data_IF_340008075383
#
_entry.id   IF_340008075383
#
_cell.length_a   1.000
_cell.length_b   1.000
_cell.length_c   1.000
_cell.angle_alpha   90.00
_cell.angle_beta   90.00
_cell.angle_gamma   90.00
#
_symmetry.space_group_name_H-M   'P 1'
#
loop_
_entity.id
_entity.type
_entity.pdbx_description
1 polymer ?
#
# COMPACT_ATOMS: atom_id res chain seq x y z
N UNK A 1 -3.41 30.55 -24.17
CA UNK A 1 -2.11 30.43 -23.48
C UNK A 1 -2.33 28.89 -22.40
N UNK A 2 -1.68 28.20 -23.17
CA UNK A 2 -2.15 26.71 -22.61
C UNK A 2 -1.64 26.12 -21.23
N UNK A 3 -2.62 26.23 -20.24
CA UNK A 3 -1.92 25.51 -19.25
C UNK A 3 -1.50 24.19 -19.32
N UNK A 4 0.09 24.28 -19.52
CA UNK A 4 1.08 22.62 -19.67
C UNK A 4 -0.12 21.25 -18.81
N UNK A 5 -0.34 21.02 -19.45
CA UNK A 5 -1.01 19.40 -18.70
C UNK A 5 -0.05 18.92 -17.93
N UNK A 6 0.00 19.25 -16.48
CA UNK A 6 1.32 18.61 -15.60
C UNK A 6 0.92 16.83 -15.76
N UNK A 7 1.65 16.74 -16.33
CA UNK A 7 2.12 14.75 -16.69
C UNK A 7 1.48 14.25 -15.36
N UNK A 8 0.19 13.65 -15.32
CA UNK A 8 -0.34 12.70 -14.34
C UNK A 8 -0.21 11.68 -14.01
N UNK A 9 0.88 11.45 -12.74
CA UNK A 9 1.34 10.27 -12.13
C UNK A 9 0.47 9.46 -12.53
N UNK A 10 1.17 8.46 -13.68
CA UNK A 10 0.71 6.69 -13.99
C UNK A 10 0.91 5.82 -12.72
N UNK A 11 -0.06 5.12 -12.54
CA UNK A 11 -0.31 4.03 -11.53
C UNK A 11 0.40 3.23 -11.99
N UNK A 12 1.41 2.15 -11.53
CA UNK A 12 1.61 0.84 -12.02
C UNK A 12 0.89 -0.01 -11.02
N UNK A 13 -0.01 -1.19 -11.62
CA UNK A 13 -0.38 -2.51 -11.10
C UNK A 13 0.24 -3.41 -11.03
N UNK A 14 0.97 -4.16 -9.96
CA UNK A 14 1.93 -5.27 -9.96
C UNK A 14 1.02 -6.71 -10.77
N UNK A 15 1.84 -7.33 -11.96
CA UNK A 15 1.58 -8.41 -12.44
C UNK A 15 0.76 -9.61 -11.99
N UNK A 16 1.26 -10.04 -10.27
CA UNK A 16 0.82 -10.37 -9.10
C UNK A 16 -0.71 -10.81 -8.79
N UNK A 17 -1.00 -8.99 -8.87
CA UNK A 17 -2.25 -8.98 -8.40
C UNK A 17 -3.36 -9.77 -8.82
N UNK A 18 -3.79 -9.74 -8.18
CA UNK A 18 -5.37 -11.35 -8.79
C UNK A 18 -6.46 -10.32 -9.35
N UNK A 19 -6.81 -9.94 -7.77
CA UNK A 19 -8.25 -8.59 -8.10
C UNK A 19 -7.56 -7.46 -8.25
N UNK A 20 -7.09 -6.50 -8.98
CA UNK A 20 -6.34 -5.47 -8.79
C UNK A 20 -7.43 -4.35 -8.64
N UNK A 21 -7.29 -3.05 -8.18
CA UNK A 21 -7.89 -2.03 -8.66
C UNK A 21 -7.71 -1.46 -9.90
N UNK A 22 -9.09 -0.86 -9.88
CA UNK A 22 -8.96 -0.16 -10.98
C UNK A 22 -8.77 1.58 -11.26
N UNK A 23 -7.33 1.77 -11.75
CA UNK A 23 -7.32 3.52 -11.73
C UNK A 23 -7.48 3.81 -13.76
N UNK A 24 -7.84 4.70 -13.58
CA UNK A 24 -7.73 5.37 -15.34
C UNK A 24 -6.44 5.96 -15.87
N UNK A 25 -5.86 4.27 -16.71
CA UNK A 25 -4.76 5.08 -17.19
C UNK A 25 -3.36 4.23 -16.80
N UNK A 26 -4.01 3.57 -15.59
CA UNK A 26 -3.06 2.52 -15.08
C UNK A 26 -2.38 1.44 -16.09
N UNK A 27 -1.35 1.16 -15.93
CA UNK A 27 -0.40 -0.17 -16.26
C UNK A 27 -0.22 -1.28 -15.80
N UNK A 28 -0.08 -2.38 -16.07
CA UNK A 28 0.27 -3.91 -15.55
C UNK A 28 1.71 -4.12 -15.82
N UNK A 29 2.65 -3.76 -14.43
CA UNK A 29 4.16 -4.39 -14.76
C UNK A 29 4.89 -5.52 -13.41
N UNK A 30 5.64 -6.09 -13.31
CA UNK A 30 5.96 -6.38 -12.65
C UNK A 30 6.57 -5.32 -11.24
N UNK A 31 6.26 -5.42 -10.43
CA UNK A 31 7.11 -4.26 -9.35
C UNK A 31 8.05 -5.48 -8.29
N UNK A 32 9.30 -4.44 -7.84
CA UNK A 32 9.90 -5.44 -7.08
C UNK A 32 9.36 -5.57 -5.40
N UNK A 33 8.35 -4.78 -5.09
CA UNK A 33 7.65 -5.10 -4.51
C UNK A 33 6.54 -4.04 -4.50
N UNK A 34 5.53 -4.38 -2.92
CA UNK A 34 3.92 -4.06 -3.20
C UNK A 34 2.84 -4.62 -4.49
N UNK A 35 2.07 -4.22 -4.29
CA UNK A 35 0.78 -4.48 -5.23
C UNK A 35 0.66 -3.10 -6.52
N UNK A 36 1.02 -1.95 -5.60
CA UNK A 36 0.72 -0.48 -6.73
C UNK A 36 1.77 0.38 -6.59
N UNK A 37 2.67 1.41 -7.60
CA UNK A 37 3.17 1.73 -7.48
C UNK A 37 3.23 3.41 -8.41
N UNK A 38 4.25 4.20 -8.91
CA UNK A 38 4.05 4.74 -9.81
C UNK A 38 5.24 4.59 -10.81
N UNK A 39 4.82 5.15 -12.56
CA UNK A 39 5.75 4.87 -13.47
C UNK A 39 6.75 6.28 -13.07
N UNK A 40 8.01 5.59 -13.23
CA UNK A 40 8.99 6.49 -12.68
C UNK A 40 9.72 6.03 -11.71
N UNK A 41 8.97 5.76 -10.38
CA UNK A 41 8.98 5.93 -8.83
C UNK A 41 8.99 4.55 -8.20
N UNK A 42 9.21 3.56 -8.74
CA UNK A 42 8.66 2.01 -8.65
C UNK A 42 9.83 1.96 -7.94
N UNK A 43 11.34 2.00 -7.41
CA UNK A 43 12.15 2.26 -6.30
C UNK A 43 11.98 3.47 -5.60
N UNK A 44 10.57 4.00 -5.07
CA UNK A 44 10.71 5.16 -4.09
C UNK A 44 9.30 4.98 -3.29
N UNK A 45 8.65 4.11 -4.06
CA UNK A 45 6.44 4.45 -3.26
C UNK A 45 6.26 3.15 -3.98
N UNK A 46 5.18 2.21 -2.60
CA UNK A 46 4.38 1.34 -2.96
C UNK A 46 3.24 1.27 -2.01
N UNK A 47 2.23 0.45 -2.39
CA UNK A 47 1.13 0.21 -1.54
C UNK A 47 1.14 -1.36 -1.73
N UNK A 48 1.23 -1.99 -0.50
CA UNK A 48 0.87 -3.08 -0.47
C UNK A 48 -1.01 -3.33 -0.07
N UNK A 49 -1.92 -3.94 -1.23
CA UNK A 49 -3.31 -3.62 -0.45
C UNK A 49 -3.44 -5.27 -0.17
N UNK A 50 -3.76 -5.49 1.26
CA UNK A 50 -4.85 -6.57 1.51
C UNK A 50 -6.26 -6.94 2.16
N UNK A 51 -7.03 -7.92 1.74
CA UNK A 51 -8.28 -8.36 2.29
C UNK A 51 -7.82 -8.50 4.10
N UNK A 52 -9.38 -8.57 4.39
CA UNK A 52 -8.72 -8.92 5.91
C UNK A 52 -8.71 -10.49 6.44
N UNK A 53 -8.88 -11.27 4.81
CA UNK A 53 -8.61 -12.29 4.94
C UNK A 53 -7.47 -13.14 5.03
N UNK A 54 -6.32 -12.08 4.02
CA UNK A 54 -5.28 -12.36 3.58
C UNK A 54 -4.30 -11.79 4.65
N UNK A 55 -4.70 -10.61 5.15
CA UNK A 55 -3.85 -10.14 6.60
C UNK A 55 -3.49 -11.51 7.87
N UNK A 56 -4.73 -11.82 8.03
CA UNK A 56 -4.86 -13.15 8.79
C UNK A 56 -3.81 -14.30 8.10
N UNK A 57 -4.15 -14.60 7.77
CA UNK A 57 -3.09 -15.43 6.68
C UNK A 57 -2.00 -15.33 6.87
N UNK A 58 -1.66 -13.85 6.21
CA UNK A 58 -0.06 -13.40 6.31
C UNK A 58 0.10 -12.96 7.47
N UNK A 59 -0.52 -12.86 8.36
CA UNK A 59 0.36 -12.85 10.25
C UNK A 59 0.42 -13.95 10.84
N UNK A 60 -0.51 -15.40 10.34
CA UNK A 60 -0.43 -16.82 10.68
C UNK A 60 0.63 -17.83 9.75
N UNK A 61 0.14 -18.43 9.06
CA UNK A 61 1.30 -19.21 8.09
C UNK A 61 2.22 -18.39 7.47
N UNK A 62 1.25 -17.07 6.95
CA UNK A 62 2.30 -17.16 5.79
C UNK A 62 3.41 -15.50 6.60
N UNK A 63 3.62 -15.78 7.52
CA UNK A 63 4.27 -14.64 8.84
C UNK A 63 5.79 -14.63 7.98
N UNK A 64 6.43 -15.62 7.89
CA UNK A 64 7.76 -15.14 7.76
C UNK A 64 8.03 -14.69 6.29
N UNK A 65 6.93 -14.71 5.73
CA UNK A 65 7.25 -14.30 3.83
C UNK A 65 6.44 -12.53 3.93
N UNK A 66 5.38 -12.53 5.03
CA UNK A 66 5.25 -11.21 4.66
C UNK A 66 6.10 -10.10 5.14
N UNK A 67 7.03 -10.51 6.66
CA UNK A 67 7.68 -9.91 6.83
C UNK A 67 8.76 -9.32 6.56
N UNK A 68 9.48 -10.33 5.38
CA UNK A 68 10.39 -9.66 4.16
C UNK A 68 9.63 -8.75 2.99
N UNK A 69 8.49 -8.75 2.97
CA UNK A 69 7.72 -8.18 2.27
C UNK A 69 7.90 -6.63 2.47
N UNK A 70 7.19 -6.61 3.70
CA UNK A 70 7.50 -5.45 5.02
C UNK A 70 8.68 -4.94 4.68
N UNK A 71 10.00 -5.72 5.15
CA UNK A 71 11.38 -5.06 5.10
C UNK A 71 11.73 -4.44 3.91
N UNK A 72 11.59 -5.15 2.75
CA UNK A 72 11.21 -4.31 1.52
C UNK A 72 10.95 -3.56 1.24
N UNK A 73 9.46 -2.79 1.66
CA UNK A 73 9.04 -2.22 1.94
C UNK A 73 9.33 -0.93 2.34
N UNK A 74 9.83 -1.49 3.64
CA UNK A 74 10.70 -0.12 4.31
C UNK A 74 12.00 0.24 3.93
N UNK A 75 12.47 0.20 2.82
CA UNK A 75 13.25 0.45 1.86
C UNK A 75 13.01 2.00 1.16
N UNK A 76 11.76 2.13 1.12
CA UNK A 76 11.24 2.63 -0.18
C UNK A 76 11.08 4.43 0.83
N UNK A 77 11.00 5.78 -0.12
CA UNK A 77 10.96 6.32 0.61
C UNK A 77 9.67 7.26 1.32
N UNK A 78 8.45 6.02 0.66
CA UNK A 78 6.86 5.66 0.99
C UNK A 78 6.93 4.53 1.02
N UNK A 79 6.21 3.93 1.84
CA UNK A 79 5.29 2.53 1.54
C UNK A 79 4.05 2.40 2.73
N UNK A 80 2.97 1.83 2.22
CA UNK A 80 2.27 1.55 2.95
C UNK A 80 1.01 0.52 2.80
N UNK A 81 0.38 -0.07 4.18
CA UNK A 81 -0.35 -1.18 3.65
C UNK A 81 -1.51 -0.77 3.83
N UNK A 82 -2.66 -1.12 2.73
CA UNK A 82 -3.73 -0.82 2.89
C UNK A 82 -4.90 -1.87 3.26
N UNK A 83 -5.83 -1.94 4.04
CA UNK A 83 -6.21 -2.98 4.54
C UNK A 83 -7.79 -2.81 4.42
N UNK A 84 -8.04 -3.51 3.63
CA UNK A 84 -9.91 -3.12 2.72
C UNK A 84 -10.80 -3.87 4.20
N UNK A 85 -10.69 -3.24 5.61
CA UNK A 85 -11.45 -3.51 6.45
C UNK A 85 -11.76 -2.15 7.43
N UNK A 86 -12.94 -1.79 8.08
CA UNK A 86 -12.63 -1.11 8.92
C UNK A 86 -12.28 -1.66 10.30
N UNK A 87 -11.34 -1.10 11.11
CA UNK A 87 -10.82 -1.49 12.10
C UNK A 87 -11.56 -2.44 13.17
N UNK A 88 -12.93 -2.31 13.65
CA UNK A 88 -13.48 -2.98 14.25
C UNK A 88 -13.86 -4.25 13.48
N UNK A 89 -13.73 -4.03 12.39
CA UNK A 89 -14.38 -5.28 11.08
C UNK A 89 -13.14 -6.11 11.57
N UNK A 90 -11.90 -5.41 11.32
CA UNK A 90 -11.03 -6.78 11.34
C UNK A 90 -10.81 -7.23 12.50
N UNK A 91 -10.91 -6.39 13.87
CA UNK A 91 -11.10 -7.01 15.19
C UNK A 91 -11.71 -8.41 15.13
N UNK A 92 -12.82 -8.23 14.48
CA UNK A 92 -14.16 -9.43 14.10
C UNK A 92 -13.10 -10.24 13.26
N UNK A 93 -12.45 -11.34 13.70
CA UNK A 93 -11.58 -12.45 13.16
C UNK A 93 -12.77 -13.26 11.87
N UNK A 94 -11.70 -13.64 10.71
CA UNK A 94 -12.15 -14.66 9.95
C UNK A 94 -12.69 -15.67 10.55
N UNK A 95 -13.95 -16.08 9.83
CA UNK A 95 -14.16 -18.18 10.56
C UNK A 95 -13.20 -19.37 10.28
N UNK A 96 -11.82 -19.02 9.28
CA UNK A 96 -11.41 -20.17 8.84
C UNK A 96 -9.71 -19.71 9.92
N UNK A 97 -10.31 -18.46 10.49
CA UNK A 97 -8.63 -18.25 11.30
C UNK A 97 -8.46 -18.50 13.06
N UNK A 98 -7.40 -18.92 13.52
CA UNK A 98 -7.43 -19.10 14.50
C UNK A 98 -6.22 -18.69 15.50
N UNK A 99 -6.09 -17.03 14.57
CA UNK A 99 -5.44 -16.49 15.36
C UNK A 99 -6.15 -15.39 16.15
N UNK A 100 -5.56 -14.85 17.28
CA UNK A 100 -6.13 -13.89 18.32
C UNK A 100 -6.27 -12.72 17.14
N UNK A 101 -7.16 -12.29 17.37
CA UNK A 101 -7.62 -10.41 16.84
C UNK A 101 -6.51 -9.47 17.29
N UNK A 102 -6.37 -9.25 18.98
CA UNK A 102 -5.70 -8.89 19.21
C UNK A 102 -4.28 -8.60 18.98
N UNK A 103 -4.14 -10.10 19.19
CA UNK A 103 -2.67 -10.17 18.30
C UNK A 103 -2.18 -10.13 16.77
N UNK A 104 -3.51 -10.16 16.04
CA UNK A 104 -3.06 -9.71 14.28
C UNK A 104 -2.92 -8.14 14.27
N UNK A 105 -3.18 -7.78 15.49
CA UNK A 105 -3.58 -5.93 15.11
C UNK A 105 -2.05 -5.57 15.49
N UNK A 106 -1.73 -6.20 16.54
CA UNK A 106 -0.43 -5.73 17.42
C UNK A 106 0.74 -6.33 16.60
N UNK A 107 0.39 -6.88 15.68
CA UNK A 107 1.50 -7.17 14.94
C UNK A 107 1.77 -6.60 13.53
N UNK A 108 0.49 -6.03 13.18
CA UNK A 108 0.36 -5.02 12.36
C UNK A 108 1.02 -3.59 12.56
N UNK A 109 0.43 -3.06 14.21
CA UNK A 109 0.67 -1.91 14.45
C UNK A 109 2.33 -1.56 14.91
N UNK A 110 3.24 -3.09 15.23
CA UNK A 110 4.39 -3.33 15.88
C UNK A 110 5.13 -3.29 14.29
N UNK A 111 4.71 -3.85 13.23
CA UNK A 111 5.40 -3.28 11.97
C UNK A 111 5.23 -1.95 12.15
N UNK A 112 4.06 -1.46 11.99
CA UNK A 112 4.07 -0.29 11.77
C UNK A 112 4.92 0.91 11.99
N UNK A 113 5.16 0.72 13.33
CA UNK A 113 6.41 1.14 14.73
C UNK A 113 7.32 0.95 14.17
N UNK A 114 8.05 -0.36 13.89
CA UNK A 114 9.18 -0.78 13.57
C UNK A 114 9.75 -0.74 12.16
N UNK A 115 9.24 -0.55 11.37
CA UNK A 115 9.71 -0.64 10.18
C UNK A 115 9.42 0.77 9.53
N UNK A 116 8.31 1.94 9.93
CA UNK A 116 7.85 3.00 9.54
C UNK A 116 6.74 3.03 8.35
N UNK A 117 6.50 1.65 8.33
CA UNK A 117 5.19 1.18 6.93
C UNK A 117 4.04 1.84 7.26
N UNK A 118 3.22 2.69 7.20
CA UNK A 118 2.12 2.87 8.10
C UNK A 118 1.00 1.43 7.38
N UNK A 119 0.20 1.59 8.38
CA UNK A 119 -0.89 0.53 8.18
C UNK A 119 -2.16 1.08 7.99
N UNK A 120 -2.68 1.27 6.94
CA UNK A 120 -4.44 1.98 7.31
C UNK A 120 -5.65 0.90 6.64
N UNK A 121 -6.74 1.18 7.96
CA UNK A 121 -8.06 0.61 7.70
C UNK A 121 -8.97 1.06 6.89
N UNK A 122 -9.08 0.87 5.38
CA UNK A 122 -9.84 1.46 4.36
C UNK A 122 -11.28 1.35 4.75
N UNK A 123 -11.63 0.34 5.59
CA UNK A 123 -13.42 -0.05 5.55
C UNK A 123 -13.66 -0.95 4.20
N UNK A 124 -13.97 -0.72 3.35
CA UNK A 124 -13.57 -1.78 2.10
C UNK A 124 -13.15 -1.47 1.09
N UNK A 125 -13.04 -2.41 -0.57
CA UNK A 125 -12.70 -2.17 -1.72
C UNK A 125 -12.69 -0.66 -2.42
N UNK A 126 -13.78 -0.27 -1.82
CA UNK A 126 -13.83 0.78 -3.04
C UNK A 126 -13.07 2.09 -2.10
N UNK A 127 -13.33 2.13 -0.87
CA UNK A 127 -12.50 2.70 0.00
C UNK A 127 -10.98 2.73 -0.08
N UNK A 128 -10.40 1.39 -0.39
CA UNK A 128 -9.00 0.88 -0.12
C UNK A 128 -8.70 1.30 -1.42
N UNK A 129 -9.57 1.50 -2.84
CA UNK A 129 -9.06 1.88 -3.83
C UNK A 129 -8.74 3.13 -3.64
N UNK A 130 -9.53 4.06 -3.12
CA UNK A 130 -9.84 5.70 -3.36
C UNK A 130 -8.24 5.88 -2.39
N UNK A 131 -8.37 5.30 -1.34
CA UNK A 131 -6.63 5.66 -0.39
C UNK A 131 -5.64 5.75 -1.03
N UNK A 132 -5.95 4.57 -1.76
CA UNK A 132 -4.58 3.98 -2.42
C UNK A 132 -3.90 4.55 -3.80
N UNK A 133 -4.97 5.24 -4.54
CA UNK A 133 -4.74 6.61 -5.51
C UNK A 133 -4.24 7.61 -4.95
N UNK A 134 -4.98 8.10 -3.67
CA UNK A 134 -5.01 8.84 -2.85
C UNK A 134 -3.47 9.41 -2.22
N UNK A 135 -2.93 8.36 -1.64
CA UNK A 135 -1.91 7.95 -1.41
C UNK A 135 -0.86 8.42 -2.18
N UNK A 136 -0.71 7.68 -3.00
CA UNK A 136 0.23 7.71 -4.49
C UNK A 136 0.14 9.05 -4.89
N UNK A 137 -0.57 9.61 -5.40
CA UNK A 137 -0.87 10.87 -5.87
C UNK A 137 -0.10 11.97 -4.73
N UNK A 138 -0.35 11.96 -3.39
CA UNK A 138 -0.02 13.05 -2.51
C UNK A 138 1.78 12.57 -2.47
N UNK A 139 2.34 11.48 -2.45
CA UNK A 139 3.44 11.38 -2.69
C UNK A 139 3.83 12.01 -3.82
N UNK A 140 3.28 11.89 -5.34
CA UNK A 140 4.08 12.72 -6.40
C UNK A 140 4.15 13.95 -6.06
N UNK A 141 2.70 14.31 -5.58
CA UNK A 141 2.69 15.69 -5.59
C UNK A 141 4.28 16.31 -4.56
N UNK A 142 4.22 15.91 -3.62
CA UNK A 142 4.90 16.58 -2.00
C UNK A 142 6.73 16.34 -2.70
N UNK A 143 6.77 15.24 -3.79
CA UNK A 143 8.41 14.74 -4.48
C UNK A 143 8.98 15.78 -5.70
N UNK A 144 7.59 16.24 -6.20
CA UNK A 144 7.62 17.25 -7.51
C UNK A 144 7.95 18.75 -6.64
N UNK A 145 7.13 18.78 -5.88
CA UNK A 145 7.28 20.02 -5.07
C UNK A 145 9.05 20.31 -4.33
N UNK A 146 9.18 19.19 -3.84
CA UNK A 146 11.07 19.05 -3.19
C UNK A 146 12.11 19.21 -5.31
N UNK A 147 11.83 18.92 -5.80
CA UNK A 147 12.31 18.67 -7.06
C UNK A 147 12.55 19.88 -7.96
N UNK A 148 11.45 20.70 -7.34
CA UNK A 148 11.13 22.46 -7.83
C UNK A 148 11.52 23.65 -6.71
N UNK A 149 11.79 23.34 -5.44
CA UNK A 149 12.33 24.01 -4.76
C UNK A 149 13.63 23.60 -3.68
N UNK A 150 14.48 24.43 -4.02
CA UNK A 150 15.27 25.51 -3.50
C UNK A 150 16.83 25.20 -3.96
N UNK A 151 17.28 26.49 -4.87
CA UNK A 151 18.84 26.20 -4.78
C UNK A 151 19.08 27.46 -2.99
N UNK A 152 20.63 26.31 -2.68
CA UNK A 152 20.62 27.15 -1.62
C UNK A 152 21.38 28.33 -1.62
#
# INVERSE_FOLDING_TARGET
>A
MGSAEVDKPVIIIDTREQLPYEFPGAVVRTLPTGDYSLVGLQDRVAIERKTKADAYGSLGQGRARFRREVERLAELDYAAIVIEATLPGFLCRPPHSKMNPRSAIGSLLGWSVRYRVPVFFAGDREHGQALTHKLLLMYARYHKEVAVGHPV
#
